data_IF_101251433078
#
_entry.id   IF_101251433078
#
_cell.length_a   1.000
_cell.length_b   1.000
_cell.length_c   1.000
_cell.angle_alpha   90.00
_cell.angle_beta   90.00
_cell.angle_gamma   90.00
#
_symmetry.space_group_name_H-M   'P 1'
#
loop_
_entity.id
_entity.type
_entity.pdbx_description
1 polymer ?
#
# COMPACT_ATOMS: atom_id res chain seq x y z
N UNK A 1 2.30 13.77 -5.77
CA UNK A 1 1.09 13.30 -5.90
C UNK A 1 1.43 12.15 -4.83
N UNK A 2 1.00 12.27 -3.34
CA UNK A 2 1.19 11.54 -2.62
C UNK A 2 0.32 10.29 -2.16
N UNK A 3 0.85 9.40 -2.16
CA UNK A 3 0.38 7.68 -2.49
C UNK A 3 0.63 7.34 -1.01
N UNK A 4 -0.87 6.62 -0.33
CA UNK A 4 -0.39 5.59 0.53
C UNK A 4 -0.80 4.21 -0.24
N UNK A 5 -0.14 3.43 -0.10
CA UNK A 5 -0.58 1.78 -0.35
C UNK A 5 -0.66 1.30 0.92
N UNK A 6 -1.80 0.34 1.00
CA UNK A 6 -2.69 -0.26 1.83
C UNK A 6 -1.93 -1.62 2.30
N UNK A 7 -0.62 -2.04 2.21
CA UNK A 7 -0.25 -3.16 2.11
C UNK A 7 0.44 -3.64 3.57
N UNK A 8 -0.48 -3.16 4.49
CA UNK A 8 -0.36 -3.17 6.24
C UNK A 8 -1.85 -3.83 6.71
N UNK A 9 -2.89 -4.37 6.05
CA UNK A 9 -3.89 -4.78 6.44
C UNK A 9 -3.08 -6.34 6.82
N UNK A 10 -3.30 -6.93 8.50
CA UNK A 10 -2.97 -8.29 8.11
C UNK A 10 -3.76 -9.26 7.56
N UNK A 11 -3.28 -9.69 6.67
CA UNK A 11 -4.15 -10.82 5.86
C UNK A 11 -4.09 -12.15 7.13
N UNK A 12 -5.09 -12.78 7.24
CA UNK A 12 -5.06 -13.91 8.18
C UNK A 12 -4.17 -15.20 7.37
N UNK A 13 -3.63 -15.90 8.30
CA UNK A 13 -2.27 -16.85 7.42
C UNK A 13 -3.13 -17.73 6.01
N UNK A 14 -2.54 -18.22 5.37
CA UNK A 14 -3.38 -18.60 3.99
C UNK A 14 -3.40 -19.83 4.11
N UNK A 15 -4.70 -20.22 4.18
CA UNK A 15 -5.01 -21.75 4.33
C UNK A 15 -5.40 -22.22 2.67
N UNK A 16 -4.90 -22.80 2.13
CA UNK A 16 -5.12 -23.45 0.68
C UNK A 16 -6.79 -23.77 0.37
N UNK A 17 -7.33 -22.78 -0.05
CA UNK A 17 -8.56 -23.00 -0.13
C UNK A 17 -9.13 -22.93 -1.51
N UNK A 18 -8.88 -24.39 -2.26
CA UNK A 18 -9.84 -24.70 -3.38
C UNK A 18 -10.98 -24.15 -3.59
N UNK A 19 -10.44 -22.78 -4.93
CA UNK A 19 -11.96 -22.23 -4.93
C UNK A 19 -13.25 -22.93 -5.72
N UNK A 20 -13.75 -23.56 -5.21
CA UNK A 20 -14.97 -24.10 -6.03
C UNK A 20 -15.35 -22.84 -7.05
N UNK A 21 -15.27 -22.61 -7.60
CA UNK A 21 -16.03 -22.13 -8.82
C UNK A 21 -17.05 -22.44 -9.39
N UNK A 22 -18.46 -22.01 -8.88
CA UNK A 22 -19.19 -23.03 -8.72
C UNK A 22 -20.46 -21.71 -9.61
N UNK A 23 -19.59 -20.60 -9.80
CA UNK A 23 -20.91 -19.80 -10.78
C UNK A 23 -20.00 -18.96 -12.10
N UNK A 24 -20.71 -18.95 -13.19
CA UNK A 24 -20.07 -19.11 -14.46
C UNK A 24 -18.68 -18.07 -14.62
N UNK A 25 -18.24 -17.91 -15.21
CA UNK A 25 -17.29 -17.51 -15.47
C UNK A 25 -16.59 -15.65 -14.95
N UNK A 26 -16.83 -15.49 -13.62
CA UNK A 26 -16.59 -14.16 -13.24
C UNK A 26 -15.04 -13.68 -13.62
N UNK A 27 -15.41 -13.06 -14.26
CA UNK A 27 -13.80 -12.12 -14.51
C UNK A 27 -13.97 -11.23 -13.50
N UNK A 28 -13.01 -11.21 -12.78
CA UNK A 28 -12.86 -9.94 -11.68
C UNK A 28 -12.36 -8.44 -12.28
N UNK A 29 -12.44 -7.49 -12.01
CA UNK A 29 -12.00 -6.16 -12.90
C UNK A 29 -10.78 -6.03 -12.60
N UNK A 30 -10.19 -5.11 -13.44
CA UNK A 30 -9.27 -5.07 -13.60
C UNK A 30 -8.79 -3.88 -12.30
N UNK A 31 -9.64 -3.07 -11.42
CA UNK A 31 -9.30 -2.55 -10.49
C UNK A 31 -9.24 -3.56 -8.97
N UNK A 32 -9.99 -4.69 -9.21
CA UNK A 32 -9.93 -5.56 -8.15
C UNK A 32 -8.55 -6.64 -8.41
N UNK A 33 -8.26 -6.55 -9.80
CA UNK A 33 -6.84 -7.32 -9.88
C UNK A 33 -5.78 -7.05 -9.44
N UNK A 34 -5.70 -5.38 -10.00
CA UNK A 34 -4.46 -4.54 -8.95
C UNK A 34 -4.65 -3.91 -7.72
N UNK A 35 -6.05 -3.98 -7.17
CA UNK A 35 -5.83 -4.11 -5.68
C UNK A 35 -5.56 -5.34 -4.66
N UNK A 36 -5.43 -6.54 -5.22
CA UNK A 36 -5.31 -7.85 -5.04
C UNK A 36 -3.60 -7.63 -4.96
N UNK A 37 -3.21 -7.30 -5.92
CA UNK A 37 -1.55 -7.06 -6.15
C UNK A 37 -0.84 -6.58 -5.14
N UNK A 38 -1.56 -4.99 -5.30
CA UNK A 38 -0.92 -4.29 -4.47
C UNK A 38 -0.87 -4.35 -2.86
N UNK A 39 -2.33 -4.54 -2.49
CA UNK A 39 -2.31 -5.18 -1.20
C UNK A 39 -1.55 -5.96 -0.33
N UNK A 40 -1.28 -7.30 -1.50
CA UNK A 40 -0.51 -8.17 -1.22
C UNK A 40 1.38 -8.34 -0.75
N UNK A 41 1.65 -6.50 -2.12
CA UNK A 41 2.71 -6.29 -2.21
C UNK A 41 3.74 -6.12 -0.76
N UNK A 42 5.04 -6.75 -1.27
CA UNK A 42 5.60 -6.50 -0.02
C UNK A 42 6.63 -4.83 -0.04
N UNK A 43 6.61 -3.95 1.02
CA UNK A 43 7.20 -2.71 0.87
C UNK A 43 8.54 -3.41 0.98
N UNK A 44 9.46 -2.31 0.64
CA UNK A 44 11.15 -2.60 0.52
C UNK A 44 12.00 -1.47 0.51
N UNK A 45 12.98 -1.67 1.65
CA UNK A 45 14.04 -0.40 2.56
C UNK A 45 14.72 0.19 1.36
N UNK A 46 15.21 1.36 1.25
CA UNK A 46 15.99 1.74 0.64
C UNK A 46 17.28 1.16 0.81
N UNK A 47 18.22 1.00 0.06
CA UNK A 47 19.83 0.15 0.20
C UNK A 47 20.55 0.58 0.99
N UNK A 48 20.87 -0.05 2.19
CA UNK A 48 21.60 0.03 3.03
C UNK A 48 20.60 1.07 4.78
N UNK A 49 19.41 0.62 4.26
CA UNK A 49 18.77 1.54 5.34
C UNK A 49 17.78 0.80 6.14
N UNK A 50 17.32 1.00 7.09
CA UNK A 50 15.92 0.29 7.95
C UNK A 50 14.44 1.47 7.50
N UNK A 51 14.72 2.13 6.58
CA UNK A 51 13.56 3.36 6.13
C UNK A 51 13.13 2.67 5.18
N UNK A 52 11.79 2.22 4.79
CA UNK A 52 11.13 1.93 3.48
C UNK A 52 10.97 3.25 2.56
N UNK A 53 11.13 2.86 1.21
CA UNK A 53 12.08 3.38 0.21
C UNK A 53 10.20 4.32 -0.17
N UNK A 54 10.39 5.51 -0.80
CA UNK A 54 9.08 6.83 -0.95
C UNK A 54 8.05 5.71 -1.78
N UNK A 55 6.73 6.04 -1.55
CA UNK A 55 5.58 5.50 -2.14
C UNK A 55 5.76 5.60 -3.66
N UNK A 56 6.50 6.72 -3.66
CA UNK A 56 7.20 7.42 -5.34
C UNK A 56 7.87 6.49 -6.28
N UNK A 57 8.84 5.67 -5.22
CA UNK A 57 9.61 4.95 -5.64
C UNK A 57 9.05 3.52 -6.03
N UNK A 58 8.79 2.99 -4.84
CA UNK A 58 8.64 1.46 -4.83
C UNK A 58 7.00 1.11 -5.14
N UNK A 59 5.69 2.55 -5.06
CA UNK A 59 4.86 1.84 -4.71
C UNK A 59 4.35 1.63 -3.73
N UNK A 60 4.11 0.47 -4.20
CA UNK A 60 3.01 -0.94 -3.08
C UNK A 60 4.46 -1.95 -2.67
N UNK A 61 5.34 -1.42 -3.43
CA UNK A 61 6.94 -2.90 -3.07
C UNK A 61 6.85 -3.84 -3.85
N UNK A 62 7.35 -4.75 -3.73
CA UNK A 62 7.63 -5.88 -4.69
C UNK A 62 6.20 -6.92 -4.67
N UNK A 63 5.72 -6.43 -5.88
CA UNK A 63 4.75 -8.10 -6.17
C UNK A 63 5.22 -9.20 -5.46
N UNK A 64 4.23 -9.69 -4.84
CA UNK A 64 3.80 -10.89 -3.98
C UNK A 64 2.63 -11.97 -5.01
N UNK A 65 2.97 -12.41 -6.02
CA UNK A 65 1.86 -13.25 -7.16
C UNK A 65 1.07 -14.71 -6.16
N UNK A 66 1.90 -15.41 -5.50
CA UNK A 66 1.50 -16.24 -4.23
C UNK A 66 0.36 -15.67 -3.52
N UNK A 67 0.92 -14.80 -2.94
CA UNK A 67 0.08 -13.62 -1.88
C UNK A 67 -0.90 -13.68 -2.31
N UNK A 68 -1.31 -12.67 -3.59
CA UNK A 68 -1.96 -12.23 -3.86
C UNK A 68 -3.25 -13.24 -4.84
N UNK A 69 -2.74 -14.50 -5.11
CA UNK A 69 -3.86 -15.45 -5.35
C UNK A 69 -4.27 -16.22 -4.33
N UNK A 70 -3.42 -16.63 -3.36
CA UNK A 70 -4.05 -16.90 -2.25
C UNK A 70 -4.67 -16.25 -1.21
N UNK A 71 -5.21 -14.72 -1.39
CA UNK A 71 -5.59 -13.84 -0.59
C UNK A 71 -6.88 -14.35 -0.46
N UNK A 72 -7.50 -14.60 0.86
CA UNK A 72 -9.20 -14.34 1.31
C UNK A 72 -9.85 -13.49 1.43
N UNK A 73 -8.80 -11.45 1.78
CA UNK A 73 -9.42 -10.77 2.01
C UNK A 73 -8.89 -9.54 0.78
N UNK A 74 -10.01 -8.81 0.84
CA UNK A 74 -10.19 -8.01 -0.59
C UNK A 74 -9.81 -6.70 -0.15
N UNK A 75 -9.16 -5.35 -0.64
CA UNK A 75 -8.75 -3.94 -0.20
C UNK A 75 -9.11 -3.03 -1.18
N UNK A 76 -10.20 -2.14 -0.76
CA UNK A 76 -10.34 -1.57 -2.17
C UNK A 76 -10.71 0.18 -1.30
N UNK A 77 -9.89 1.34 -1.91
CA UNK A 77 -9.01 1.19 -2.85
C UNK A 77 -7.49 0.69 -2.18
N UNK A 78 -6.65 -0.15 -3.16
CA UNK A 78 -5.16 -0.63 -2.58
C UNK A 78 -4.23 0.69 -2.37
N UNK A 79 -4.79 2.15 -2.86
CA UNK A 79 -3.65 2.92 -2.57
C UNK A 79 -5.08 4.84 -2.37
N UNK A 80 -4.11 5.52 -1.34
CA UNK A 80 -5.10 6.80 -1.30
C UNK A 80 -4.39 7.84 -1.93
N UNK A 81 -4.67 8.11 -3.06
CA UNK A 81 -3.95 9.56 -3.68
C UNK A 81 -4.29 10.46 -2.42
N UNK A 82 -3.44 11.37 -1.65
CA UNK A 82 -3.95 12.44 -0.76
C UNK A 82 -3.89 13.50 -0.83
N UNK A 83 -3.91 14.06 -2.39
CA UNK A 83 -3.59 15.00 -2.80
C UNK A 83 -2.34 16.12 -2.42
N UNK A 84 -2.53 17.61 -2.37
CA UNK A 84 -1.14 18.74 -2.06
C UNK A 84 -2.19 19.20 -0.88
N UNK A 85 -1.34 19.89 -0.30
CA UNK A 85 -2.05 20.43 1.25
C UNK A 85 -2.92 21.42 1.13
N UNK A 86 -3.43 21.47 -0.61
CA UNK A 86 -4.75 22.39 -0.63
C UNK A 86 -6.17 21.75 -0.60
N UNK A 87 -5.59 20.41 -1.32
CA UNK A 87 -6.91 19.29 -1.99
C UNK A 87 -6.96 18.19 -1.49
N UNK A 88 -6.31 18.38 0.01
CA UNK A 88 -6.27 17.15 0.59
C UNK A 88 -7.71 16.64 1.26
N UNK A 89 -8.28 15.60 1.07
CA UNK A 89 -9.72 15.46 1.39
C UNK A 89 -9.08 14.92 3.29
N UNK A 90 -10.26 15.44 4.53
CA UNK A 90 -10.06 14.56 5.25
C UNK A 90 -10.27 12.89 5.82
N UNK A 91 -10.89 12.77 4.58
CA UNK A 91 -11.87 11.20 5.10
C UNK A 91 -11.12 10.71 3.67
N UNK A 92 -11.11 9.26 4.46
CA UNK A 92 -10.96 8.28 3.08
C UNK A 92 -11.24 7.44 3.51
N UNK A 93 -12.23 6.59 2.16
CA UNK A 93 -12.89 5.47 2.54
C UNK A 93 -12.15 4.01 2.24
N UNK A 94 -12.04 2.77 3.22
CA UNK A 94 -11.46 2.03 2.86
C UNK A 94 -12.66 1.01 2.75
N UNK A 95 -12.57 0.10 2.30
CA UNK A 95 -13.77 -0.97 2.42
C UNK A 95 -12.65 -2.31 2.55
N UNK A 96 -12.91 -3.30 3.23
CA UNK A 96 -12.25 -4.69 3.61
C UNK A 96 -13.25 -5.75 3.54
N UNK A 97 -12.95 -6.29 2.32
CA UNK A 97 -13.96 -7.35 2.44
C UNK A 97 -13.32 -9.03 2.72
N UNK A 98 -13.96 -9.56 3.66
CA UNK A 98 -13.59 -11.01 3.65
C UNK A 98 -14.40 -12.21 2.41
N UNK A 99 -13.57 -12.67 1.37
CA UNK A 99 -14.14 -13.78 0.55
C UNK A 99 -13.64 -15.30 1.25
N UNK A 100 -13.33 -15.07 2.05
CA UNK A 100 -13.04 -16.63 2.53
C UNK A 100 -14.03 -17.06 3.21
N UNK A 101 -14.04 -18.35 3.57
CA UNK A 101 -15.35 -19.48 4.09
C UNK A 101 -15.07 -19.13 5.74
N UNK A 102 -14.23 -18.63 6.21
CA UNK A 102 -13.66 -18.05 8.38
C UNK A 102 -14.12 -16.27 8.62
N UNK A 103 -14.39 -16.71 9.31
CA UNK A 103 -15.17 -15.24 9.81
C UNK A 103 -13.42 -14.73 10.29
N UNK A 104 -12.84 -13.93 10.18
CA UNK A 104 -11.58 -13.22 10.15
C UNK A 104 -11.62 -11.72 11.11
N UNK A 105 -10.63 -11.49 11.87
CA UNK A 105 -10.14 -10.32 12.87
C UNK A 105 -9.72 -9.38 12.07
N UNK A 106 -9.67 -8.29 11.68
CA UNK A 106 -8.31 -7.31 11.23
C UNK A 106 -7.89 -6.50 12.46
N UNK A 107 -6.90 -6.09 12.11
CA UNK A 107 -6.26 -4.88 13.18
C UNK A 107 -5.52 -3.99 11.67
N UNK A 108 -5.59 -2.45 12.24
CA UNK A 108 -5.78 -1.84 11.02
C UNK A 108 -4.49 -0.83 11.25
N UNK A 109 -3.59 -0.95 11.20
CA UNK A 109 -2.01 0.38 11.47
C UNK A 109 -1.60 0.89 10.18
N UNK A 110 -0.86 1.90 10.17
CA UNK A 110 -0.09 2.72 9.65
C UNK A 110 1.54 2.68 9.77
N UNK A 111 2.19 2.30 8.44
CA UNK A 111 3.78 2.73 8.73
C UNK A 111 4.15 3.45 7.40
N UNK A 112 4.83 4.68 7.88
CA UNK A 112 5.44 5.67 6.98
C UNK A 112 6.60 5.37 5.98
N UNK A 113 6.54 5.44 4.90
CA UNK A 113 7.37 5.53 4.05
C UNK A 113 8.62 6.71 4.78
N UNK A 114 9.88 6.70 3.78
CA UNK A 114 11.07 8.09 4.04
C UNK A 114 10.28 9.02 3.02
N UNK A 115 10.86 10.02 3.16
CA UNK A 115 10.66 11.68 2.86
C UNK A 115 11.76 11.79 1.80
N UNK A 116 11.77 11.93 0.87
CA UNK A 116 12.57 11.91 -0.71
C UNK A 116 12.50 13.38 -0.65
N UNK A 117 13.67 14.39 0.26
CA UNK A 117 13.77 15.89 -0.33
C UNK A 117 14.95 15.80 -1.81
N UNK A 118 14.23 16.66 -2.46
CA UNK A 118 15.40 16.86 -3.60
C UNK A 118 16.35 17.92 -3.71
N UNK A 119 16.12 18.99 -2.86
CA UNK A 119 17.19 19.91 -2.39
C UNK A 119 17.64 20.16 -1.34
N UNK A 120 18.23 21.03 -1.30
CA UNK A 120 18.70 21.68 0.15
C UNK A 120 17.61 22.74 1.27
N UNK A 121 17.29 22.93 2.35
CA UNK A 121 16.94 24.16 2.30
C UNK A 121 17.28 25.33 1.75
N UNK A 122 16.51 26.65 1.13
CA UNK A 122 17.24 27.50 0.93
C UNK A 122 18.02 27.86 -0.78
N UNK A 123 18.27 26.84 -0.98
CA UNK A 123 18.75 26.12 -2.57
C UNK A 123 17.58 25.80 -3.81
N UNK A 124 18.35 26.22 -4.46
CA UNK A 124 17.07 25.77 -5.60
C UNK A 124 17.99 24.57 -6.57
N UNK A 125 18.48 24.14 -6.73
CA UNK A 125 20.09 22.86 -7.16
C UNK A 125 18.87 21.69 -6.92
N UNK A 126 18.88 20.84 -7.20
CA UNK A 126 18.83 19.38 -7.27
C UNK A 126 19.77 18.06 -6.90
N UNK A 127 20.04 18.16 -5.72
CA UNK A 127 20.38 16.48 -5.39
C UNK A 127 20.53 15.40 -6.28
N UNK A 128 21.64 15.33 -6.59
CA UNK A 128 22.32 14.17 -7.33
C UNK A 128 21.46 13.04 -6.77
N UNK A 129 21.32 12.71 -5.27
CA UNK A 129 21.02 12.06 -4.41
C UNK A 129 19.88 12.59 -3.94
N UNK A 130 18.87 12.38 -3.61
CA UNK A 130 17.77 12.80 -2.70
C UNK A 130 18.04 12.47 -1.19
N UNK A 131 17.80 13.35 -0.30
CA UNK A 131 18.59 13.16 0.96
C UNK A 131 16.51 12.78 1.44
N UNK A 132 16.74 11.62 2.27
CA UNK A 132 15.91 10.71 2.79
C UNK A 132 15.95 10.54 4.42
N UNK A 133 14.78 11.13 4.74
CA UNK A 133 14.29 11.46 6.43
C UNK A 133 12.98 10.34 6.73
N UNK A 134 12.83 10.14 7.97
CA UNK A 134 11.88 9.41 8.50
C UNK A 134 10.81 10.38 8.57
N UNK A 135 9.70 9.84 8.58
CA UNK A 135 8.76 10.25 8.17
C UNK A 135 8.46 11.94 8.62
N UNK A 136 7.49 12.46 7.41
CA UNK A 136 6.76 13.76 7.62
C UNK A 136 5.16 13.81 8.10
N UNK A 137 4.94 12.61 8.40
CA UNK A 137 3.94 12.06 8.85
C UNK A 137 3.42 12.26 10.06
N UNK A 138 4.56 12.51 10.86
CA UNK A 138 4.26 13.22 12.29
C UNK A 138 3.46 14.09 12.40
N UNK A 139 2.21 14.60 13.21
CA UNK A 139 1.72 15.56 13.01
C UNK A 139 2.70 16.21 14.13
N UNK A 140 2.98 17.81 12.89
CA UNK A 140 3.63 19.50 13.86
C UNK A 140 1.82 19.66 14.42
N UNK A 141 1.37 19.29 15.86
CA UNK A 141 0.85 19.96 16.61
C UNK A 141 1.49 21.13 17.53
#
# INVERSE_FOLDING_TARGET
TLALFLAQIGNPAPETVGRNSTSANHRPSFSEVVNLFQSNAKPVNIYKTLMLATTIQQGAGLVNAFQALTATTIISPSELALNDTVRRQQIYKIEVSNVGNKSALYTIGHRGAATATPKQPGDDQLLLIPKYTANYAVSHV
#
